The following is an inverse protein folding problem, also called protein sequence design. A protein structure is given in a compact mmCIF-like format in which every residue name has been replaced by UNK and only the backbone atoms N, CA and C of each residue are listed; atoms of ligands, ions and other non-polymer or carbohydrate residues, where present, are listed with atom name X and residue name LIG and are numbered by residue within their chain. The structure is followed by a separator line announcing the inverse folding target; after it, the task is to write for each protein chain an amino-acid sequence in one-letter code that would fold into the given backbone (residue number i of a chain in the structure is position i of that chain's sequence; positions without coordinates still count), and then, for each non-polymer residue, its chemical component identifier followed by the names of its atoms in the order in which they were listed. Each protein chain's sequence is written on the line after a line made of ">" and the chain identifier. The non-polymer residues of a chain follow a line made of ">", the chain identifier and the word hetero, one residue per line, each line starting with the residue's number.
data_IF_111812293803
#
_entry.id   IF_111812293803
#
_cell.length_a   1.000
_cell.length_b   1.000
_cell.length_c   1.000
_cell.angle_alpha   90.00
_cell.angle_beta   90.00
_cell.angle_gamma   90.00
#
_symmetry.space_group_name_H-M   'P 1'
#
loop_
_entity.id
_entity.type
_entity.pdbx_description
1 polymer ?
#
# COMPACT_ATOMS: atom_id res chain seq x y z
N UNK A 1 -41.69 28.05 -65.67
CA UNK A 1 -42.18 26.59 -66.98
C UNK A 1 -41.47 25.37 -66.70
N UNK A 2 -42.56 24.56 -65.80
CA UNK A 2 -41.99 23.53 -66.04
C UNK A 2 -41.10 22.61 -64.59
N UNK A 3 -41.72 22.07 -63.82
CA UNK A 3 -41.76 20.53 -63.44
C UNK A 3 -40.42 19.62 -64.16
N UNK A 4 -39.84 18.83 -63.54
CA UNK A 4 -40.21 17.51 -62.80
C UNK A 4 -39.17 17.12 -61.82
N UNK A 5 -39.80 16.35 -60.81
CA UNK A 5 -40.11 15.38 -60.11
C UNK A 5 -39.39 14.10 -60.54
N UNK A 6 -38.45 13.78 -59.04
CA UNK A 6 -38.21 11.85 -59.01
C UNK A 6 -37.23 12.51 -57.73
N UNK A 7 -37.75 11.53 -56.65
CA UNK A 7 -38.42 10.80 -55.80
C UNK A 7 -37.96 9.47 -55.47
N UNK A 8 -36.51 9.52 -54.90
CA UNK A 8 -36.18 8.17 -54.58
C UNK A 8 -35.81 8.18 -52.66
N UNK A 9 -36.91 7.44 -52.03
CA UNK A 9 -36.25 7.03 -50.53
C UNK A 9 -35.62 6.16 -50.13
N UNK A 10 -35.13 6.47 -49.26
CA UNK A 10 -33.93 5.43 -48.51
C UNK A 10 -33.58 5.37 -46.67
N UNK A 11 -34.31 5.81 -46.17
CA UNK A 11 -34.32 5.92 -44.34
C UNK A 11 -33.23 4.68 -44.41
N UNK A 12 -31.99 4.55 -43.80
CA UNK A 12 -30.91 3.79 -43.55
C UNK A 12 -30.17 4.24 -42.37
N UNK A 13 -31.06 3.92 -41.00
CA UNK A 13 -30.17 3.93 -39.92
C UNK A 13 -29.19 4.03 -39.70
N UNK A 14 -28.23 4.79 -38.38
CA UNK A 14 -27.15 4.37 -37.54
C UNK A 14 -27.69 2.91 -37.52
N UNK A 15 -26.69 1.96 -36.86
CA UNK A 15 -25.28 2.21 -36.34
C UNK A 15 -24.07 0.96 -36.45
N UNK A 16 -22.96 1.20 -36.81
CA UNK A 16 -22.11 0.27 -36.51
C UNK A 16 -20.61 1.20 -36.00
N UNK A 17 -20.48 1.53 -35.12
CA UNK A 17 -19.45 1.14 -34.56
C UNK A 17 -18.83 -0.30 -34.34
N UNK A 18 -18.46 -0.85 -35.04
CA UNK A 18 -17.91 -2.28 -34.54
C UNK A 18 -16.35 -2.32 -34.84
N UNK A 19 -15.76 -2.58 -34.49
CA UNK A 19 -14.31 -3.18 -33.75
C UNK A 19 -13.95 -2.60 -33.19
N UNK A 20 -13.71 -3.23 -31.56
CA UNK A 20 -13.34 -3.01 -30.70
C UNK A 20 -13.69 -4.52 -30.11
N UNK A 21 -13.22 -5.18 -30.84
CA UNK A 21 -13.16 -6.90 -30.43
C UNK A 21 -11.89 -7.72 -30.99
N UNK A 22 -10.50 -6.79 -30.87
CA UNK A 22 -9.65 -7.76 -31.13
C UNK A 22 -8.31 -7.74 -30.24
N UNK A 23 -9.19 -7.58 -28.81
CA UNK A 23 -8.14 -7.95 -27.49
C UNK A 23 -7.59 -9.40 -27.68
N UNK A 24 -6.56 -9.59 -28.64
CA UNK A 24 -5.79 -11.13 -28.39
C UNK A 24 -5.97 -11.57 -26.99
N UNK A 25 -6.21 -12.90 -26.82
CA UNK A 25 -5.95 -13.78 -25.40
C UNK A 25 -4.47 -13.64 -24.80
N UNK A 26 -4.05 -12.91 -25.97
CA UNK A 26 -1.77 -13.24 -25.46
C UNK A 26 -1.82 -12.01 -24.52
N UNK A 27 -2.74 -11.18 -24.22
CA UNK A 27 -2.67 -10.01 -23.18
C UNK A 27 -2.85 -10.52 -21.84
N UNK A 28 -2.86 -11.82 -21.66
CA UNK A 28 -3.16 -12.43 -20.41
C UNK A 28 -1.63 -12.62 -19.74
N UNK A 29 -1.73 -11.80 -18.59
CA UNK A 29 -0.91 -11.94 -17.38
C UNK A 29 0.18 -12.98 -17.37
N UNK A 30 1.32 -13.22 -16.96
CA UNK A 30 1.72 -14.11 -16.59
C UNK A 30 1.44 -14.84 -15.64
N UNK A 31 0.75 -15.82 -15.46
CA UNK A 31 -0.31 -16.55 -14.84
C UNK A 31 0.71 -17.27 -13.76
N UNK A 32 1.88 -16.72 -13.28
CA UNK A 32 2.33 -16.75 -12.26
C UNK A 32 1.82 -15.88 -11.16
N UNK A 33 0.66 -16.39 -10.12
CA UNK A 33 0.48 -15.59 -9.25
C UNK A 33 2.12 -15.80 -8.33
N UNK A 34 2.15 -14.80 -7.61
CA UNK A 34 3.11 -14.51 -6.25
C UNK A 34 3.52 -15.48 -5.73
N UNK A 35 4.19 -16.09 -5.48
CA UNK A 35 4.87 -17.24 -4.07
C UNK A 35 3.70 -16.76 -2.81
N UNK A 36 2.93 -17.38 -2.76
CA UNK A 36 1.95 -17.43 -1.07
C UNK A 36 2.76 -17.69 0.05
N UNK A 37 3.22 -16.46 1.00
CA UNK A 37 3.89 -16.51 2.23
C UNK A 37 5.43 -16.47 1.49
N UNK A 38 5.58 -14.80 1.40
CA UNK A 38 6.71 -14.99 0.83
C UNK A 38 7.73 -14.49 2.12
N UNK A 39 8.64 -15.00 2.67
CA UNK A 39 9.58 -14.87 4.02
C UNK A 39 10.07 -13.37 4.14
N UNK A 40 10.15 -12.65 5.51
CA UNK A 40 10.74 -11.21 5.32
C UNK A 40 12.17 -11.69 4.59
N UNK A 41 12.77 -10.29 3.66
CA UNK A 41 14.22 -10.47 3.50
C UNK A 41 14.76 -10.90 4.27
N UNK A 42 16.08 -11.99 3.71
CA UNK A 42 16.80 -12.50 5.06
C UNK A 42 18.04 -11.27 5.30
N UNK A 43 18.40 -10.57 4.32
CA UNK A 43 19.42 -9.64 4.66
C UNK A 43 18.37 -8.25 5.44
N UNK A 44 17.42 -8.15 6.13
CA UNK A 44 16.30 -6.86 5.92
C UNK A 44 17.07 -6.52 7.39
N UNK A 45 17.46 -5.20 7.66
CA UNK A 45 17.70 -4.54 8.58
C UNK A 45 17.65 -3.14 8.39
N UNK A 46 16.64 -3.09 9.34
CA UNK A 46 16.16 -1.28 9.36
C UNK A 46 16.76 -0.98 10.80
N UNK A 47 17.59 0.15 10.60
CA UNK A 47 17.86 0.81 11.86
C UNK A 47 17.14 1.62 13.30
N UNK A 48 17.42 1.20 14.56
CA UNK A 48 16.65 1.72 15.21
C UNK A 48 17.18 2.82 16.47
N UNK A 49 16.50 4.19 16.14
CA UNK A 49 16.73 5.10 17.09
C UNK A 49 15.17 5.53 17.78
N UNK A 50 15.97 5.53 18.77
CA UNK A 50 14.82 5.68 20.47
C UNK A 50 15.45 7.14 20.82
N UNK A 51 14.28 7.98 20.90
CA UNK A 51 14.80 9.34 21.95
C UNK A 51 16.25 10.06 21.65
N UNK A 52 16.86 9.97 20.32
CA UNK A 52 18.39 9.99 20.04
C UNK A 52 19.47 9.25 19.91
N UNK A 53 18.84 7.78 20.76
CA UNK A 53 20.08 7.14 21.26
C UNK A 53 19.35 5.65 19.54
N UNK A 54 20.67 5.26 19.40
CA UNK A 54 20.57 4.15 18.75
C UNK A 54 20.37 2.71 19.69
N UNK A 55 19.36 2.14 18.98
CA UNK A 55 19.09 0.65 20.00
C UNK A 55 19.25 -0.36 19.02
N UNK A 56 19.66 -0.22 18.22
CA UNK A 56 19.70 -1.55 17.40
C UNK A 56 19.17 -1.88 16.07
N UNK A 57 18.35 -3.10 15.40
CA UNK A 57 17.87 -2.79 14.15
C UNK A 57 16.44 -3.76 14.50
N UNK A 58 15.79 -3.40 13.50
CA UNK A 58 14.36 -4.86 13.41
C UNK A 58 15.35 -5.86 12.05
N UNK A 59 14.83 -6.49 12.26
CA UNK A 59 15.83 -8.06 11.20
C UNK A 59 14.94 -8.75 10.48
N UNK A 60 15.14 -9.86 9.91
CA UNK A 60 14.28 -10.56 9.48
C UNK A 60 14.03 -11.59 10.51
N UNK A 61 15.14 -11.68 11.30
CA UNK A 61 14.73 -12.64 12.58
C UNK A 61 13.83 -12.21 13.66
N UNK A 62 13.40 -11.30 13.89
CA UNK A 62 12.50 -10.37 14.44
C UNK A 62 11.81 -10.75 14.18
N UNK A 63 11.22 -10.61 12.82
CA UNK A 63 9.72 -10.66 11.66
C UNK A 63 9.19 -12.23 11.79
N UNK A 64 10.46 -12.78 11.72
CA UNK A 64 9.66 -14.16 11.49
C UNK A 64 9.71 -15.19 13.18
N UNK A 65 10.28 -14.18 13.95
CA UNK A 65 9.83 -14.76 15.67
C UNK A 65 8.91 -13.73 16.08
N UNK A 66 8.60 -12.55 15.71
CA UNK A 66 7.13 -12.40 16.32
C UNK A 66 6.05 -12.46 15.75
N UNK A 67 5.19 -12.81 16.35
CA UNK A 67 3.73 -12.83 15.67
C UNK A 67 3.11 -11.71 14.97
N UNK A 68 2.49 -11.37 13.97
CA UNK A 68 1.96 -10.20 13.19
C UNK A 68 1.01 -9.53 13.84
N UNK A 69 0.53 -8.77 14.30
CA UNK A 69 -1.01 -8.17 14.77
C UNK A 69 -1.81 -8.59 13.84
N UNK A 70 -1.92 -8.16 12.10
CA UNK A 70 -2.49 -8.40 11.35
C UNK A 70 -1.80 -9.50 10.36
N UNK A 71 -2.95 -10.50 10.01
CA UNK A 71 -2.78 -11.32 8.88
C UNK A 71 -3.92 -11.73 8.02
N UNK A 72 -3.75 -12.14 6.73
CA UNK A 72 -4.60 -12.66 5.70
C UNK A 72 -3.78 -13.58 5.07
N UNK A 73 -4.55 -14.42 3.93
CA UNK A 73 -4.00 -15.24 3.35
C UNK A 73 -2.15 -14.46 1.82
N UNK A 74 -2.58 -13.23 2.06
CA UNK A 74 -1.12 -12.67 1.00
C UNK A 74 -0.19 -11.98 1.71
N UNK A 75 -1.06 -11.27 3.31
CA UNK A 75 0.21 -10.16 3.83
C UNK A 75 0.10 -10.43 5.27
N UNK A 76 1.40 -9.78 5.75
CA UNK A 76 1.33 -9.93 7.30
C UNK A 76 1.75 -8.42 7.33
N UNK A 77 1.28 -8.03 8.84
CA UNK A 77 1.88 -6.22 9.22
C UNK A 77 2.15 -6.79 10.53
N UNK A 78 2.56 -5.91 11.04
CA UNK A 78 3.63 -5.88 12.72
C UNK A 78 3.05 -4.50 13.22
N UNK A 79 2.52 -4.06 13.99
CA UNK A 79 2.87 -2.84 14.88
C UNK A 79 3.60 -2.29 14.96
N UNK A 80 4.19 -0.86 15.08
CA UNK A 80 5.60 -0.11 15.28
C UNK A 80 5.72 -0.90 16.70
N UNK A 81 4.50 -0.51 17.87
CA UNK A 81 5.11 -0.70 18.70
C UNK A 81 5.05 -2.01 19.56
N UNK A 82 4.40 -3.07 18.56
CA UNK A 82 4.99 -4.11 18.93
C UNK A 82 6.36 -4.80 18.84
N UNK A 83 6.51 -4.29 17.56
CA UNK A 83 8.37 -4.35 17.33
C UNK A 83 9.25 -3.74 18.56
N UNK A 84 8.62 -2.53 18.88
CA UNK A 84 9.44 -1.76 19.16
C UNK A 84 8.46 -0.63 20.63
N UNK A 85 8.57 -1.25 21.70
CA UNK A 85 7.31 -1.23 23.21
C UNK A 85 7.75 0.15 23.35
N UNK A 86 8.82 1.17 23.22
CA UNK A 86 9.03 2.55 23.07
C UNK A 86 7.81 3.17 22.63
N UNK A 87 7.44 2.86 21.41
CA UNK A 87 6.28 3.56 20.63
C UNK A 87 5.06 3.59 21.23
N UNK A 88 4.86 2.92 21.75
CA UNK A 88 3.50 2.61 22.90
C UNK A 88 3.35 3.83 23.27
N UNK A 89 3.75 4.60 23.56
CA UNK A 89 3.67 5.52 24.62
C UNK A 89 2.39 6.72 23.77
N UNK A 90 1.55 7.32 24.41
CA UNK A 90 0.60 8.66 23.53
C UNK A 90 1.69 9.50 23.64
N UNK A 91 1.54 10.41 22.36
CA UNK A 91 2.25 11.35 22.12
C UNK A 91 4.05 11.50 21.36
N UNK A 92 3.74 10.12 20.63
CA UNK A 92 5.10 9.67 20.03
C UNK A 92 4.74 9.60 18.78
N UNK A 93 5.92 9.99 17.95
CA UNK A 93 6.26 10.24 16.97
C UNK A 93 6.98 9.29 16.17
N UNK A 94 6.38 8.50 15.06
CA UNK A 94 7.25 7.33 14.49
C UNK A 94 7.47 7.82 12.72
N UNK A 95 8.98 7.97 12.81
CA UNK A 95 9.30 8.43 11.53
C UNK A 95 10.22 7.23 11.03
N UNK A 96 9.64 6.66 9.67
CA UNK A 96 10.01 6.31 8.69
C UNK A 96 11.27 7.32 8.19
N UNK A 97 12.53 6.46 7.59
CA UNK A 97 13.69 6.96 6.73
C UNK A 97 13.64 5.89 5.50
N UNK A 98 13.76 6.23 4.41
CA UNK A 98 14.20 5.69 3.60
C UNK A 98 15.70 5.66 3.61
N UNK A 99 16.47 5.05 2.63
CA UNK A 99 17.79 4.94 1.87
C UNK A 99 17.89 6.07 1.31
N UNK A 100 16.92 6.65 0.72
CA UNK A 100 17.71 8.00 0.36
C UNK A 100 17.56 9.29 0.68
N UNK A 101 16.91 9.12 1.90
CA UNK A 101 16.54 10.12 3.35
C UNK A 101 15.50 10.77 2.97
N UNK A 102 14.54 10.24 2.52
CA UNK A 102 13.04 10.30 2.23
C UNK A 102 12.40 10.29 3.86
N UNK A 103 12.02 10.96 4.66
CA UNK A 103 10.71 10.50 5.91
C UNK A 103 9.16 10.50 5.29
N UNK A 104 8.44 9.91 6.49
CA UNK A 104 7.17 9.86 6.90
C UNK A 104 7.22 9.89 8.08
N UNK A 105 5.89 10.72 8.64
CA UNK A 105 5.83 10.84 10.02
C UNK A 105 4.51 10.14 10.44
N UNK A 106 4.69 9.35 11.58
CA UNK A 106 2.87 9.27 12.12
C UNK A 106 2.84 9.36 13.38
N UNK A 107 2.19 9.83 13.26
CA UNK A 107 1.66 10.82 15.41
C UNK A 107 1.16 9.53 15.98
N UNK A 108 1.58 9.05 16.63
CA UNK A 108 0.57 8.27 17.46
C UNK A 108 0.47 8.93 19.14
N UNK A 109 -1.70 8.76 19.47
CA UNK A 109 -2.10 8.16 18.45
C UNK A 109 -2.53 8.92 17.38
N UNK A 110 -3.13 8.48 16.13
CA UNK A 110 -3.18 9.77 15.01
C UNK A 110 -4.86 10.05 15.25
N UNK A 111 -5.01 11.42 14.44
CA UNK A 111 -6.05 11.49 14.81
C UNK A 111 -7.15 11.39 13.83
N UNK A 112 -6.97 10.16 13.11
CA UNK A 112 -7.84 9.65 11.99
C UNK A 112 -7.69 7.99 12.22
N UNK A 113 -6.86 7.51 13.76
CA UNK A 113 -7.30 6.25 14.37
C UNK A 113 -6.18 5.43 13.87
N UNK A 114 -4.99 5.59 12.70
CA UNK A 114 -4.79 5.17 12.15
C UNK A 114 -3.38 4.34 12.67
N UNK A 115 -2.60 3.14 12.52
CA UNK A 115 -1.63 2.72 13.47
C UNK A 115 -0.48 2.37 12.12
N UNK A 116 0.76 2.83 12.31
CA UNK A 116 1.93 2.70 11.86
C UNK A 116 2.20 1.41 12.24
N UNK A 117 2.83 0.70 10.62
CA UNK A 117 3.04 -0.71 10.88
C UNK A 117 3.92 -0.52 9.75
N UNK A 118 4.68 -2.23 10.39
CA UNK A 118 5.83 -2.95 9.04
C UNK A 118 4.81 -3.85 8.47
N UNK A 119 4.78 -3.47 7.11
CA UNK A 119 3.84 -4.41 6.22
C UNK A 119 4.72 -5.28 5.80
N UNK A 120 4.46 -6.75 5.52
CA UNK A 120 5.44 -7.64 4.51
C UNK A 120 4.52 -7.64 3.03
N UNK A 121 4.47 -7.27 2.13
CA UNK A 121 4.10 -7.05 0.81
C UNK A 121 3.96 -8.62 0.29
N UNK A 122 3.32 -9.12 -0.58
CA UNK A 122 3.25 -10.08 -1.28
C UNK A 122 4.48 -10.52 -2.28
N UNK A 123 5.09 -9.48 -2.00
CA UNK A 123 6.21 -9.87 -3.59
C UNK A 123 7.68 -9.89 -2.38
N UNK A 124 7.41 -9.80 -1.19
CA UNK A 124 8.53 -9.75 -0.10
C UNK A 124 9.14 -8.73 -0.17
N UNK A 125 8.33 -7.27 0.09
CA UNK A 125 9.16 -6.12 -0.24
C UNK A 125 8.92 -6.10 1.70
N UNK A 126 9.37 -5.03 2.63
CA UNK A 126 8.88 -4.62 3.67
C UNK A 126 9.02 -2.95 3.77
N UNK A 127 8.01 -2.24 3.92
CA UNK A 127 7.57 -1.27 3.78
C UNK A 127 6.95 -0.89 5.27
N UNK A 128 7.00 0.75 5.35
CA UNK A 128 6.26 1.33 6.55
C UNK A 128 4.55 1.80 5.87
N UNK A 129 3.54 1.50 6.37
CA UNK A 129 2.46 2.28 6.41
C UNK A 129 1.50 2.26 7.56
N UNK A 130 0.55 3.12 7.20
CA UNK A 130 -0.53 3.97 8.07
C UNK A 130 -1.93 3.10 7.57
N UNK A 131 -1.86 1.82 9.12
CA UNK A 131 -3.71 1.45 8.47
C UNK A 131 -4.60 1.52 9.61
N UNK A 132 -5.84 1.34 9.04
CA UNK A 132 -7.14 0.81 9.92
C UNK A 132 -6.94 0.02 10.73
N UNK A 133 -6.82 -0.54 12.13
CA UNK A 133 -6.97 -1.63 12.42
C UNK A 133 -8.29 -2.49 12.66
N UNK A 134 -9.29 -1.76 11.78
CA UNK A 134 -10.74 -2.40 12.25
C UNK A 134 -10.53 -2.76 10.95
N UNK A 135 -10.22 -2.31 9.79
CA UNK A 135 -9.79 -3.32 8.15
C UNK A 135 -8.61 -2.74 8.28
N UNK A 136 -7.63 -3.95 8.64
CA UNK A 136 -6.29 -3.84 8.23
C UNK A 136 -5.46 -3.67 6.72
N UNK A 137 -6.64 -4.24 5.87
CA UNK A 137 -6.23 -5.35 4.91
C UNK A 137 -7.35 -5.18 3.43
N UNK A 138 -8.09 -3.82 3.34
CA UNK A 138 -9.11 -3.43 2.44
C UNK A 138 -8.96 -4.17 0.99
N UNK A 139 -9.79 -4.47 0.24
CA UNK A 139 -10.04 -5.34 -0.70
C UNK A 139 -9.21 -4.65 -1.52
N UNK A 140 -9.41 -3.23 -2.03
CA UNK A 140 -9.02 -2.56 -2.88
C UNK A 140 -8.12 -1.42 -2.40
N UNK A 141 -6.86 -1.55 -3.09
CA UNK A 141 -5.92 -0.96 -2.41
C UNK A 141 -4.86 -0.12 -3.34
N UNK A 142 -5.56 0.12 -5.15
CA UNK A 142 -5.38 1.05 -5.96
C UNK A 142 -5.09 2.62 -5.96
N UNK A 143 -4.43 2.80 -6.52
CA UNK A 143 -4.24 4.61 -6.23
C UNK A 143 -6.23 5.26 -6.69
N UNK A 144 -7.01 4.25 -7.03
CA UNK A 144 -8.08 4.89 -7.30
C UNK A 144 -8.53 5.53 -8.69
N UNK A 145 -9.73 5.72 -8.64
CA UNK A 145 -10.61 6.69 -10.21
C UNK A 145 -10.28 5.65 -11.64
N UNK A 146 -9.95 4.28 -11.46
CA UNK A 146 -10.60 3.71 -12.23
C UNK A 146 -11.43 2.67 -11.24
N UNK A 147 -12.78 2.67 -12.34
CA UNK A 147 -13.75 1.60 -12.05
C UNK A 147 -14.72 2.84 -10.99
N UNK A 148 -14.38 4.01 -10.20
CA UNK A 148 -15.63 4.59 -9.34
C UNK A 148 -14.96 3.91 -8.40
N UNK A 149 -13.91 3.70 -7.43
CA UNK A 149 -13.62 3.10 -6.86
C UNK A 149 -12.33 4.22 -5.86
N UNK A 150 -12.95 4.46 -4.75
CA UNK A 150 -11.70 5.54 -4.10
C UNK A 150 -10.34 4.45 -3.53
N UNK A 151 -9.27 4.69 -3.69
CA UNK A 151 -7.76 4.76 -3.76
C UNK A 151 -7.39 4.47 -2.41
N UNK A 152 -6.38 3.51 -2.20
CA UNK A 152 -5.40 3.59 -0.97
C UNK A 152 -4.94 5.25 -1.00
N UNK A 153 -5.42 5.81 0.05
CA UNK A 153 -4.62 7.27 0.32
C UNK A 153 -4.03 7.31 1.39
N UNK A 154 -3.76 6.10 1.91
CA UNK A 154 -2.57 5.74 3.32
C UNK A 154 -1.68 6.28 3.12
N UNK A 155 -0.68 7.07 3.50
CA UNK A 155 1.32 7.11 3.64
C UNK A 155 1.58 5.50 3.56
N UNK A 156 1.86 5.26 2.51
CA UNK A 156 3.07 4.49 2.66
C UNK A 156 4.52 4.07 2.08
N UNK A 157 5.52 4.16 2.64
CA UNK A 157 7.10 4.20 2.12
C UNK A 157 7.54 3.12 2.07
N UNK A 158 8.59 2.26 1.18
CA UNK A 158 9.63 1.45 1.13
C UNK A 158 10.43 1.81 -0.03
N UNK A 159 12.19 1.21 0.05
CA UNK A 159 12.50 0.16 1.12
C UNK A 159 12.85 1.21 2.60
N UNK A 160 12.84 1.14 3.47
CA UNK A 160 12.69 1.55 4.80
C UNK A 160 14.11 1.23 5.55
N UNK A 161 14.94 2.42 5.87
CA UNK A 161 16.40 2.36 6.28
C UNK A 161 16.82 2.33 7.47
N UNK A 162 15.43 3.22 8.19
CA UNK A 162 15.56 3.41 10.00
C UNK A 162 14.11 4.18 10.52
N UNK A 163 13.93 3.53 11.19
CA UNK A 163 12.92 4.13 12.24
C UNK A 163 13.21 4.83 13.46
N UNK A 164 12.68 6.14 13.51
CA UNK A 164 13.04 6.96 14.63
C UNK A 164 11.80 7.35 15.53
N UNK A 165 11.93 6.98 16.92
CA UNK A 165 11.04 6.72 17.41
C UNK A 165 11.15 8.20 18.46
N UNK A 166 10.59 9.32 18.44
CA UNK A 166 10.44 10.42 19.21
C UNK A 166 9.23 11.15 20.15
N UNK A 167 9.30 11.13 21.48
CA UNK A 167 8.13 11.86 22.40
C UNK A 167 7.86 13.13 21.59
N UNK A 168 6.52 13.46 20.99
CA UNK A 168 6.19 15.27 20.78
C UNK A 168 6.91 15.69 22.09
N UNK A 169 7.44 17.16 21.55
CA UNK A 169 7.31 18.05 22.77
C UNK A 169 6.04 18.01 23.36
N UNK A 170 5.71 17.70 24.45
CA UNK A 170 5.15 18.57 25.29
C UNK A 170 4.51 20.16 25.08
N UNK A 171 4.02 20.77 24.50
CA UNK A 171 3.98 22.41 24.15
C UNK A 171 4.22 23.00 25.87
#
# INVERSE_FOLDING_TARGET
>A
MARWLILVLAVAFAPACSKASQESETKQWPDTQPPKNMPPPADLKIGLKVHGSEKGSITADMLNTTKPDFVDAEREAWLIHTLVPDAAAPGTTVEAVSPAGVSIKFERPSAAGLEPVLFLTRRGEIIVSAIDPKDPFPRYHGQGGRLHRAGNSLPQMGPVARLEITRAATP
#
